data_IF_486846801538
#
_entry.id   IF_486846801538
#
_cell.length_a   1.000
_cell.length_b   1.000
_cell.length_c   1.000
_cell.angle_alpha   90.00
_cell.angle_beta   90.00
_cell.angle_gamma   90.00
#
_symmetry.space_group_name_H-M   'P 1'
#
loop_
_entity.id
_entity.type
_entity.pdbx_description
1 polymer ?
#
# COMPACT_ATOMS: atom_id res chain seq x y z
N UNK A 1 0.94 8.68 -0.09
CA UNK A 1 1.39 7.46 0.25
C UNK A 1 0.54 5.71 0.01
N UNK A 2 0.99 4.80 -0.88
CA UNK A 2 0.05 3.94 -1.18
C UNK A 2 0.67 2.84 -0.92
N UNK A 3 0.88 1.71 0.09
CA UNK A 3 1.18 0.21 -0.30
C UNK A 3 0.20 -0.61 -1.28
N UNK A 4 0.77 -1.29 -2.25
CA UNK A 4 0.12 -2.11 -2.95
C UNK A 4 0.43 -3.57 -2.40
N UNK A 5 -0.57 -4.63 -1.72
CA UNK A 5 -0.25 -5.96 -1.12
C UNK A 5 -1.00 -7.26 -1.18
N UNK A 6 -0.73 -7.57 -1.13
CA UNK A 6 -1.72 -9.13 -1.14
C UNK A 6 -1.59 -9.84 0.30
N UNK A 7 -2.27 -10.57 1.09
CA UNK A 7 -3.09 -11.07 2.01
C UNK A 7 -2.25 -12.23 2.19
N UNK A 8 -2.06 -12.99 1.13
CA UNK A 8 -1.19 -14.19 1.50
C UNK A 8 0.19 -14.00 1.53
N UNK A 9 0.79 -12.83 1.22
CA UNK A 9 2.51 -12.31 1.20
C UNK A 9 2.62 -12.27 2.54
N UNK A 10 3.83 -13.17 2.89
CA UNK A 10 4.30 -13.22 4.15
C UNK A 10 4.92 -11.40 4.87
N UNK A 11 5.67 -10.77 3.80
CA UNK A 11 6.15 -9.68 3.71
C UNK A 11 4.81 -8.51 4.15
N UNK A 12 4.21 -8.48 3.72
CA UNK A 12 2.92 -7.60 3.30
C UNK A 12 2.40 -7.70 4.92
N UNK A 13 2.50 -9.16 5.88
CA UNK A 13 1.51 -9.76 6.64
C UNK A 13 3.03 -8.50 7.79
N UNK A 14 4.11 -8.98 7.73
CA UNK A 14 5.22 -8.61 8.13
C UNK A 14 4.98 -6.66 8.76
N UNK A 15 4.39 -6.15 7.49
CA UNK A 15 4.78 -4.76 7.16
C UNK A 15 3.74 -4.07 7.43
N UNK A 16 2.12 -4.69 7.60
CA UNK A 16 1.25 -4.05 8.36
C UNK A 16 0.78 -3.56 9.30
N UNK A 17 1.80 -3.52 10.64
CA UNK A 17 1.84 -3.20 12.03
C UNK A 17 2.73 -1.52 11.57
N UNK A 18 3.92 -2.13 10.75
CA UNK A 18 4.47 -0.48 10.82
C UNK A 18 3.51 0.33 9.45
N UNK A 19 3.00 -0.48 8.95
CA UNK A 19 2.07 0.74 7.77
C UNK A 19 0.70 1.41 8.38
N UNK A 20 -0.10 0.85 9.36
CA UNK A 20 -0.74 1.06 10.51
C UNK A 20 -0.08 2.76 11.18
N UNK A 21 0.75 2.64 11.95
CA UNK A 21 1.61 3.43 12.71
C UNK A 21 1.78 4.42 11.84
N UNK A 22 2.51 4.39 10.79
CA UNK A 22 2.93 4.84 9.63
C UNK A 22 1.85 6.30 9.46
N UNK A 23 0.47 5.33 9.05
CA UNK A 23 -0.32 6.35 8.83
C UNK A 23 -1.01 7.17 10.25
N UNK A 24 -0.84 6.50 11.50
CA UNK A 24 -1.18 7.35 12.56
C UNK A 24 -0.29 8.67 12.87
N UNK A 25 1.07 8.61 11.93
CA UNK A 25 2.12 9.29 12.24
C UNK A 25 1.69 10.83 11.95
N UNK A 26 1.82 10.34 10.24
CA UNK A 26 1.50 11.04 8.91
C UNK A 26 0.27 11.56 9.16
N UNK A 27 -0.99 11.70 9.63
CA UNK A 27 -2.27 11.72 9.73
C UNK A 27 -2.17 13.97 9.56
N UNK A 28 -3.06 14.13 8.77
CA UNK A 28 -2.76 15.59 8.12
C UNK A 28 -1.87 16.01 7.83
N UNK A 29 -0.61 15.07 7.65
CA UNK A 29 0.66 16.12 6.86
C UNK A 29 0.65 15.05 5.07
N UNK A 30 0.76 13.43 5.37
CA UNK A 30 0.23 12.31 4.39
C UNK A 30 -0.85 11.72 4.69
N UNK A 31 -1.89 11.50 3.09
CA UNK A 31 -2.48 10.79 2.86
C UNK A 31 -2.11 9.35 2.75
N UNK A 32 -2.10 7.97 3.44
CA UNK A 32 -1.64 7.07 3.82
C UNK A 32 -2.68 5.82 3.71
N UNK A 33 -2.44 5.22 2.39
CA UNK A 33 -3.44 3.92 2.17
C UNK A 33 -2.73 3.00 2.07
N UNK A 34 -3.68 2.19 1.29
CA UNK A 34 -3.01 0.66 1.07
C UNK A 34 -4.37 -0.28 0.19
N UNK A 35 -3.91 -0.83 -0.82
CA UNK A 35 -4.44 -1.88 -1.85
C UNK A 35 -4.21 -2.84 -1.81
N UNK A 36 -5.41 -3.74 -2.01
CA UNK A 36 -5.53 -5.07 -1.74
C UNK A 36 -5.45 -5.35 -3.10
N UNK A 37 -4.30 -5.80 -3.89
CA UNK A 37 -3.84 -6.52 -5.55
C UNK A 37 -4.94 -8.08 -5.13
N UNK A 38 -5.02 -8.76 -4.74
CA UNK A 38 -5.91 -9.75 -4.97
C UNK A 38 -7.18 -9.77 -5.49
N UNK A 39 -7.99 -8.30 -5.25
CA UNK A 39 -9.47 -8.01 -5.36
C UNK A 39 -9.30 -6.78 -6.21
N UNK A 40 -8.01 -6.15 -6.10
CA UNK A 40 -7.47 -5.11 -7.25
C UNK A 40 -6.75 -5.31 -8.29
N UNK A 41 -6.86 -5.92 -9.30
CA UNK A 41 -5.87 -6.61 -10.03
C UNK A 41 -5.51 -5.50 -11.27
N UNK A 42 -7.11 -5.15 -11.54
CA UNK A 42 -6.71 -4.00 -12.95
C UNK A 42 -6.25 -2.98 -12.11
N UNK A 43 -6.38 -1.78 -11.11
CA UNK A 43 -6.19 -1.13 -10.34
C UNK A 43 -4.19 -1.36 -10.29
N UNK A 44 -3.91 -2.27 -9.58
CA UNK A 44 -2.38 -2.63 -9.44
C UNK A 44 -1.80 -2.86 -10.89
N UNK A 45 -2.27 -3.46 -11.85
CA UNK A 45 -2.06 -3.50 -13.03
C UNK A 45 -1.56 -2.50 -13.63
N UNK A 46 -2.43 -0.92 -13.70
CA UNK A 46 -2.33 0.05 -14.18
C UNK A 46 -1.58 0.64 -13.53
N UNK A 47 -1.56 0.43 -12.21
CA UNK A 47 -0.27 0.94 -11.13
C UNK A 47 1.44 0.27 -11.92
N UNK A 48 1.50 -0.70 -12.51
CA UNK A 48 2.64 -1.71 -12.68
C UNK A 48 2.92 -1.81 -11.01
N UNK A 49 2.79 -2.77 -10.98
CA UNK A 49 3.11 -3.36 -9.96
C UNK A 49 3.52 -4.79 -9.76
N UNK A 50 4.37 -5.14 -10.24
CA UNK A 50 5.35 -6.74 -10.07
C UNK A 50 5.39 -7.70 -8.96
N UNK A 51 5.45 -7.07 -7.35
CA UNK A 51 5.96 -7.49 -6.43
C UNK A 51 5.31 -6.92 -5.13
N UNK A 52 5.06 -7.91 -4.19
CA UNK A 52 4.82 -7.55 -3.20
C UNK A 52 5.26 -7.67 -1.86
N UNK A 53 5.04 -6.24 -0.67
CA UNK A 53 4.59 -5.52 -1.51
C UNK A 53 5.12 -4.41 -2.27
N UNK A 54 4.52 -3.56 -2.88
CA UNK A 54 5.08 -2.64 -3.66
C UNK A 54 4.55 -0.78 -2.53
N UNK A 55 5.85 0.04 -2.65
CA UNK A 55 5.09 1.36 -2.54
C UNK A 55 5.24 2.19 -3.18
N UNK A 56 4.10 2.91 -3.92
CA UNK A 56 4.00 4.25 -4.08
C UNK A 56 4.20 5.45 -3.73
N UNK A 57 4.55 6.50 -4.29
CA UNK A 57 4.09 8.10 -3.89
C UNK A 57 3.42 8.59 -4.82
N UNK A 58 2.09 9.08 -4.47
CA UNK A 58 1.00 9.49 -5.26
C UNK A 58 0.96 10.97 -5.08
N UNK A 59 1.42 11.45 -5.72
CA UNK A 59 0.70 13.19 -5.61
C UNK A 59 -0.71 13.22 -5.51
N UNK A 60 -1.31 14.40 -4.16
CA UNK A 60 -2.91 14.41 -4.69
C UNK A 60 -3.48 15.40 -5.27
N UNK A 61 -4.18 14.85 -5.76
CA UNK A 61 -5.28 15.33 -7.22
C UNK A 61 -5.62 16.70 -6.75
#
# INVERSE_FOLDING_TARGET
LVEFYAPWCGHCRQMKPIWERLASELRGFVKVGAVNCETQKSVCGMEGVESYPTIKMKKGG
#
